data_IF_557743964663
#
_entry.id   IF_557743964663
#
_cell.length_a   1.000
_cell.length_b   1.000
_cell.length_c   1.000
_cell.angle_alpha   90.00
_cell.angle_beta   90.00
_cell.angle_gamma   90.00
#
_symmetry.space_group_name_H-M   'P 1'
#
loop_
_entity.id
_entity.type
_entity.pdbx_description
1 polymer ?
#
# COMPACT_ATOMS: atom_id res chain seq x y z
N UNK A 1 -15.77 -32.26 -13.68
CA UNK A 1 -15.65 -31.20 -13.90
C UNK A 1 -16.23 -30.83 -14.92
N UNK A 2 -17.49 -29.96 -15.14
CA UNK A 2 -19.20 -30.42 -16.41
C UNK A 2 -18.39 -28.93 -17.13
N UNK A 3 -17.76 -27.63 -16.79
CA UNK A 3 -17.98 -25.98 -17.57
C UNK A 3 -16.13 -26.13 -17.56
N UNK A 4 -15.51 -26.77 -18.14
CA UNK A 4 -13.90 -25.74 -18.59
C UNK A 4 -14.11 -23.99 -18.34
N UNK A 5 -13.39 -23.27 -17.87
CA UNK A 5 -13.09 -22.36 -17.55
C UNK A 5 -12.78 -22.08 -19.57
N UNK A 6 -13.38 -20.96 -20.21
CA UNK A 6 -13.31 -20.62 -21.41
C UNK A 6 -11.98 -19.97 -21.89
N UNK A 7 -11.33 -20.21 -22.66
CA UNK A 7 -9.99 -19.88 -23.12
C UNK A 7 -10.03 -18.01 -23.38
N UNK A 8 -9.04 -17.29 -22.98
CA UNK A 8 -8.82 -15.71 -23.69
C UNK A 8 -9.57 -15.94 -25.63
N UNK A 9 -10.00 -15.04 -25.71
CA UNK A 9 -10.45 -14.78 -27.13
C UNK A 9 -8.73 -14.00 -27.90
N UNK A 10 -8.28 -14.63 -29.08
CA UNK A 10 -7.16 -14.55 -29.77
C UNK A 10 -7.29 -13.12 -30.29
N UNK A 11 -6.08 -12.53 -30.39
CA UNK A 11 -6.06 -11.07 -30.75
C UNK A 11 -6.50 -11.04 -32.25
N UNK A 12 -6.70 -11.46 -32.80
CA UNK A 12 -7.37 -11.65 -34.32
C UNK A 12 -8.83 -11.84 -34.37
N UNK A 13 -9.50 -12.05 -32.98
CA UNK A 13 -11.25 -11.69 -33.33
C UNK A 13 -11.08 -10.41 -33.12
N UNK A 14 -12.39 -9.82 -33.81
CA UNK A 14 -13.16 -8.52 -34.23
C UNK A 14 -13.84 -8.15 -32.67
N UNK A 15 -14.05 -9.15 -31.68
CA UNK A 15 -14.35 -8.56 -30.39
C UNK A 15 -13.03 -8.82 -29.14
N UNK A 16 -12.51 -9.19 -29.78
CA UNK A 16 -11.14 -8.82 -28.81
C UNK A 16 -11.04 -6.84 -28.49
N UNK A 17 -10.89 -7.11 -26.99
CA UNK A 17 -11.18 -6.04 -26.42
C UNK A 17 -9.39 -6.03 -25.84
N UNK A 18 -8.62 -5.28 -26.78
CA UNK A 18 -7.48 -5.05 -25.93
C UNK A 18 -7.25 -3.94 -25.02
N UNK A 19 -7.34 -4.37 -23.56
CA UNK A 19 -7.39 -3.27 -22.27
C UNK A 19 -6.49 -2.15 -22.60
N UNK A 20 -7.10 -0.73 -22.31
CA UNK A 20 -5.99 0.15 -22.55
C UNK A 20 -5.43 -0.18 -21.56
N UNK A 21 -4.30 -0.32 -21.36
CA UNK A 21 -2.90 -0.64 -20.37
C UNK A 21 -3.06 0.58 -20.06
N UNK A 22 -3.52 0.94 -18.62
CA UNK A 22 -3.62 2.35 -17.76
C UNK A 22 -2.20 2.56 -18.01
N UNK A 23 -2.07 4.10 -18.64
CA UNK A 23 -0.59 4.65 -18.34
C UNK A 23 0.43 3.95 -17.64
N UNK A 24 1.44 3.19 -17.68
CA UNK A 24 2.22 2.43 -15.79
C UNK A 24 3.26 3.98 -16.09
N UNK A 25 2.31 4.33 -14.38
CA UNK A 25 3.04 5.51 -14.18
C UNK A 25 4.61 5.41 -13.90
N UNK A 26 5.29 5.73 -14.60
CA UNK A 26 6.88 5.40 -14.81
C UNK A 26 7.67 5.83 -14.05
N UNK A 27 8.75 4.86 -13.29
CA UNK A 27 9.99 5.21 -12.00
C UNK A 27 9.94 6.90 -11.87
N UNK A 28 10.23 7.28 -11.00
CA UNK A 28 10.01 8.56 -10.58
C UNK A 28 11.77 8.76 -11.11
N UNK A 29 11.72 9.45 -11.93
CA UNK A 29 13.50 10.03 -12.51
C UNK A 29 13.66 11.31 -12.02
N UNK A 30 15.35 11.49 -11.39
CA UNK A 30 15.84 12.20 -10.83
C UNK A 30 16.36 11.85 -9.06
N UNK A 31 17.46 12.73 -8.74
CA UNK A 31 18.05 12.71 -7.75
C UNK A 31 17.02 12.84 -6.38
N UNK A 32 17.39 11.51 -5.45
CA UNK A 32 16.53 11.53 -4.28
C UNK A 32 17.52 11.41 -3.37
N UNK A 33 16.96 12.40 -2.10
CA UNK A 33 17.88 12.42 -0.91
C UNK A 33 18.61 10.94 -0.19
N UNK A 34 19.28 11.11 -0.04
CA UNK A 34 19.93 9.49 0.73
C UNK A 34 18.79 8.98 2.40
N UNK A 35 18.68 10.39 2.91
CA UNK A 35 18.36 10.20 4.11
C UNK A 35 16.84 11.10 4.76
N UNK A 36 15.97 11.88 3.53
CA UNK A 36 15.31 12.85 4.03
C UNK A 36 13.77 12.05 3.97
N UNK A 37 12.76 12.27 5.11
CA UNK A 37 11.73 12.08 5.39
C UNK A 37 10.46 12.26 4.27
N UNK A 38 10.95 13.34 3.24
CA UNK A 38 10.07 13.59 1.79
C UNK A 38 9.50 12.35 1.41
N UNK A 39 8.29 12.35 1.41
CA UNK A 39 7.35 11.22 0.70
C UNK A 39 7.89 10.98 -0.98
N UNK A 40 8.04 12.15 -1.39
CA UNK A 40 8.85 11.77 -2.72
C UNK A 40 10.35 11.30 -3.06
N UNK A 41 11.08 11.43 -2.21
CA UNK A 41 12.62 11.49 -1.94
C UNK A 41 12.08 9.41 -1.43
N UNK A 42 11.15 9.66 -0.22
CA UNK A 42 11.31 7.93 -0.02
C UNK A 42 10.41 7.37 -1.35
N UNK A 43 9.90 7.28 -1.67
CA UNK A 43 8.90 6.64 -3.09
C UNK A 43 9.72 6.22 -3.97
N UNK A 44 10.73 7.53 -4.47
CA UNK A 44 12.15 7.22 -4.64
C UNK A 44 13.14 6.18 -4.40
N UNK A 45 13.69 6.37 -3.38
CA UNK A 45 14.49 5.30 -2.78
C UNK A 45 13.88 4.00 -2.78
N UNK A 46 12.65 3.99 -2.29
CA UNK A 46 11.73 2.20 -2.32
C UNK A 46 11.46 1.82 -3.95
N UNK A 47 11.72 2.30 -5.03
CA UNK A 47 11.48 2.06 -6.26
C UNK A 47 12.77 1.01 -6.56
N UNK A 48 14.17 1.62 -6.20
CA UNK A 48 15.33 1.22 -6.14
C UNK A 48 15.10 0.08 -5.02
N UNK A 49 14.72 -0.59 -4.42
CA UNK A 49 15.36 -1.11 -2.91
C UNK A 49 14.19 -2.52 -3.51
N UNK A 50 15.13 -3.89 -2.85
CA UNK A 50 14.17 -4.91 -3.10
C UNK A 50 13.13 -5.17 -2.11
N UNK A 51 12.02 -5.84 -2.70
CA UNK A 51 11.15 -6.23 -1.91
C UNK A 51 11.40 -7.45 -0.96
N UNK A 52 11.26 -7.34 0.35
CA UNK A 52 11.67 -8.40 1.81
C UNK A 52 9.90 -8.81 1.69
N UNK A 53 9.73 -9.82 1.43
CA UNK A 53 8.47 -10.32 2.57
C UNK A 53 6.92 -9.75 1.71
N UNK A 54 7.15 -8.92 0.25
CA UNK A 54 5.93 -8.77 -1.09
C UNK A 54 5.68 -6.86 -0.25
N UNK A 55 6.84 -6.20 0.59
CA UNK A 55 6.79 -5.07 1.05
C UNK A 55 8.13 -4.53 0.87
N UNK A 56 8.55 -3.10 0.40
CA UNK A 56 9.44 -2.55 0.02
C UNK A 56 10.35 -2.07 1.47
N UNK A 57 11.68 -1.89 1.35
CA UNK A 57 12.31 -2.10 2.60
C UNK A 57 12.60 -0.92 2.96
N UNK A 58 12.65 0.35 2.12
CA UNK A 58 12.49 1.69 2.20
C UNK A 58 11.03 1.86 3.85
N UNK A 59 10.03 1.17 4.16
CA UNK A 59 8.56 0.95 4.65
C UNK A 59 8.75 0.11 5.49
N UNK A 60 9.89 -0.56 6.27
CA UNK A 60 9.72 -1.98 6.67
C UNK A 60 9.35 -1.43 8.58
N UNK A 61 9.80 -0.03 8.85
CA UNK A 61 9.79 0.34 10.29
C UNK A 61 7.87 0.36 10.52
N UNK A 62 7.38 0.99 9.37
CA UNK A 62 5.59 1.71 9.05
C UNK A 62 4.84 0.22 9.27
N UNK A 63 5.63 -0.62 8.39
CA UNK A 63 4.79 -2.01 8.49
C UNK A 63 5.06 -2.97 9.91
N UNK A 64 6.28 -2.23 10.61
CA UNK A 64 6.34 -3.18 11.77
C UNK A 64 5.47 -2.26 12.38
N UNK A 65 5.30 -1.06 13.12
CA UNK A 65 4.28 0.06 13.44
C UNK A 65 3.36 -0.88 13.11
N UNK A 66 2.46 -0.88 12.16
CA UNK A 66 1.47 -0.95 11.39
C UNK A 66 0.85 -2.13 12.29
N UNK A 67 1.63 -3.78 12.31
CA UNK A 67 1.66 -4.85 13.18
C UNK A 67 1.90 -4.87 14.49
N UNK A 68 2.00 -3.95 15.19
CA UNK A 68 2.23 -3.84 16.88
C UNK A 68 0.89 -2.75 16.82
N UNK A 69 0.33 -1.78 15.97
CA UNK A 69 -0.64 -1.47 16.38
C UNK A 69 -1.72 -2.67 16.35
N UNK A 70 -1.77 -3.46 14.79
CA UNK A 70 -3.17 -4.04 15.13
C UNK A 70 -2.68 -5.21 15.99
N UNK A 71 -1.90 -5.59 16.44
CA UNK A 71 -1.93 -6.73 17.83
C UNK A 71 -2.06 -6.31 19.02
N UNK A 72 -2.44 -4.53 19.42
CA UNK A 72 -2.82 -3.45 20.37
C UNK A 72 -4.71 -3.55 20.40
N UNK A 73 -4.67 -3.73 18.56
CA UNK A 73 -6.66 -3.28 18.73
C UNK A 73 -7.41 -4.48 17.85
N UNK A 74 -7.34 -5.77 18.09
CA UNK A 74 -7.29 -6.69 17.54
C UNK A 74 -9.47 -6.27 16.63
N UNK A 75 -9.78 -5.61 16.86
CA UNK A 75 -11.17 -5.53 16.60
C UNK A 75 -10.92 -4.77 15.17
N UNK A 76 -9.96 -3.85 15.34
CA UNK A 76 -9.80 -3.26 13.30
C UNK A 76 -9.12 -3.97 12.85
N UNK A 77 -8.83 -3.40 12.02
CA UNK A 77 -7.82 -4.11 10.51
C UNK A 77 -6.73 -2.70 10.60
N UNK A 78 -5.58 -2.73 10.69
CA UNK A 78 -4.28 -1.76 10.11
C UNK A 78 -3.42 -1.97 9.80
N UNK A 79 -3.01 -1.44 9.01
CA UNK A 79 -2.03 -1.62 7.96
C UNK A 79 -1.15 -0.75 7.24
N UNK A 80 -0.12 -0.25 6.63
CA UNK A 80 0.18 0.81 6.09
C UNK A 80 0.52 0.45 4.17
N UNK A 81 0.15 1.44 3.83
CA UNK A 81 -0.29 1.71 2.57
C UNK A 81 1.09 1.82 1.94
N UNK A 82 1.66 1.12 1.60
CA UNK A 82 3.39 2.14 0.48
C UNK A 82 2.73 3.08 -1.08
N UNK A 83 1.79 3.04 -1.46
CA UNK A 83 1.53 3.43 -2.16
C UNK A 83 0.80 4.79 -2.15
N UNK A 84 0.48 4.94 -0.74
CA UNK A 84 -0.28 6.35 -0.32
C UNK A 84 0.93 7.08 0.98
N UNK A 85 1.82 6.12 1.22
CA UNK A 85 2.92 6.30 2.61
C UNK A 85 1.54 6.50 3.61
N UNK A 86 0.63 6.23 4.24
CA UNK A 86 -0.02 6.27 4.80
C UNK A 86 -0.42 5.07 5.94
N UNK A 87 -0.90 5.39 7.42
CA UNK A 87 -1.16 4.05 7.33
C UNK A 87 -3.17 4.08 7.38
N UNK A 88 -3.96 2.88 7.12
CA UNK A 88 -5.09 2.37 6.89
C UNK A 88 -5.67 2.06 8.13
N UNK A 89 -6.67 2.30 8.61
CA UNK A 89 -7.36 1.87 9.87
C UNK A 89 -8.91 1.62 9.21
N UNK A 90 -9.25 -0.17 9.07
CA UNK A 90 -10.40 0.05 8.96
C UNK A 90 -11.33 -0.17 10.14
N UNK A 91 -12.09 -0.15 10.34
CA UNK A 91 -13.29 -0.13 11.82
C UNK A 91 -14.97 -0.71 10.98
N UNK A 92 -15.48 -1.08 12.18
CA UNK A 92 -16.82 -1.38 11.86
C UNK A 92 -17.56 -0.48 11.36
N UNK A 93 -17.16 1.41 11.93
CA UNK A 93 -17.61 2.40 11.18
C UNK A 93 -17.44 3.04 9.57
N UNK A 94 -16.12 2.49 9.32
CA UNK A 94 -15.57 2.84 8.12
C UNK A 94 -13.57 2.45 8.05
N UNK A 95 -13.45 3.58 7.11
CA UNK A 95 -12.42 3.69 6.45
C UNK A 95 -11.32 4.92 6.82
N UNK A 96 -9.99 4.92 7.36
CA UNK A 96 -9.46 6.33 7.86
C UNK A 96 -8.20 6.17 6.84
N UNK A 97 -7.59 7.00 6.56
CA UNK A 97 -6.30 7.18 5.94
C UNK A 97 -5.59 8.41 7.02
N UNK A 98 -4.45 7.46 7.65
CA UNK A 98 -3.61 8.33 9.04
C UNK A 98 -2.13 8.54 7.78
N UNK A 99 -1.94 9.91 8.19
CA UNK A 99 -0.57 10.21 7.49
C UNK A 99 0.75 9.95 7.93
N UNK A 100 0.78 9.26 9.31
CA UNK A 100 1.75 9.36 10.24
C UNK A 100 1.39 9.01 11.56
N UNK A 101 2.37 7.78 11.84
CA UNK A 101 2.48 6.91 13.39
C UNK A 101 2.22 7.97 14.64
N UNK A 102 2.56 8.91 14.29
CA UNK A 102 2.18 9.62 15.89
C UNK A 102 0.74 10.41 15.34
N UNK A 103 -0.14 10.43 14.57
CA UNK A 103 -1.58 10.51 14.58
C UNK A 103 -2.13 9.25 14.23
N UNK A 104 -1.69 8.26 13.91
CA UNK A 104 -2.17 6.48 14.14
C UNK A 104 -2.07 6.51 16.01
N UNK A 105 -0.98 6.91 16.82
CA UNK A 105 -1.27 6.60 18.20
C UNK A 105 -2.33 7.27 18.62
N UNK A 106 -2.39 8.64 18.22
CA UNK A 106 -3.62 9.30 18.89
C UNK A 106 -5.10 8.75 18.90
N UNK A 107 -5.08 8.50 17.40
CA UNK A 107 -6.57 8.05 16.99
C UNK A 107 -6.44 6.62 17.50
N UNK A 108 -6.21 5.79 17.99
CA UNK A 108 -5.81 4.43 19.03
C UNK A 108 -6.01 4.46 20.34
N UNK A 109 -5.54 5.49 20.87
CA UNK A 109 -5.68 5.76 22.23
C UNK A 109 -6.69 5.94 22.67
N UNK A 110 -7.53 5.09 23.51
CA UNK A 110 -8.77 5.26 24.43
C UNK A 110 -8.93 6.58 24.60
N UNK A 111 -10.30 7.52 24.65
CA UNK A 111 -10.71 8.61 25.37
C UNK A 111 -10.63 8.12 26.67
N UNK A 112 -10.15 8.87 27.70
CA UNK A 112 -10.34 8.80 29.08
C UNK A 112 -11.68 9.46 29.53
N UNK A 113 -12.34 7.91 30.44
CA UNK A 113 -13.58 8.00 30.91
C UNK A 113 -14.18 8.75 31.52
#
# INVERSE_FOLDING_TARGET
MTHPIPQPRPSSDPLHRSFPTLPRRGPLVGPSCLSCEHRSCRRRRAQGLPRLGGHRSEYAAEHSEAAAAQGRHPHLIIWFGESTGSFWVASSTGLAEIPDARTLARVLEPVPA
#
